data_IF_986132965805
#
_entry.id   IF_986132965805
#
_cell.length_a   1.000
_cell.length_b   1.000
_cell.length_c   1.000
_cell.angle_alpha   90.00
_cell.angle_beta   90.00
_cell.angle_gamma   90.00
#
_symmetry.space_group_name_H-M   'P 1'
#
loop_
_entity.id
_entity.type
_entity.pdbx_description
1 polymer ?
#
# COMPACT_ATOMS: atom_id res chain seq x y z
N UNK A 1 12.90 -17.39 -6.26
CA UNK A 1 11.44 -17.90 -6.67
C UNK A 1 11.14 -16.88 -6.22
N UNK A 2 9.55 -16.74 -6.94
CA UNK A 2 9.20 -15.16 -7.24
C UNK A 2 8.38 -15.30 -5.85
N UNK A 3 8.31 -14.23 -4.79
CA UNK A 3 7.97 -13.40 -3.71
C UNK A 3 6.73 -13.73 -3.42
N UNK A 4 6.20 -12.86 -4.48
CA UNK A 4 4.71 -12.55 -4.83
C UNK A 4 3.99 -13.25 -5.55
N UNK A 5 3.18 -13.96 -4.34
CA UNK A 5 1.39 -14.71 -5.12
C UNK A 5 0.36 -13.86 -5.26
N UNK A 6 -0.18 -13.61 -6.39
CA UNK A 6 -1.21 -13.03 -6.67
C UNK A 6 -2.65 -13.64 -5.93
N UNK A 7 -2.78 -15.22 -6.02
CA UNK A 7 -3.47 -15.56 -5.34
C UNK A 7 -3.83 -15.67 -3.86
N UNK A 8 -2.12 -15.36 -3.23
CA UNK A 8 -2.38 -15.59 -1.46
C UNK A 8 -2.89 -14.15 -1.63
N UNK A 9 -2.34 -13.09 -2.55
CA UNK A 9 -2.49 -11.56 -2.05
C UNK A 9 -4.48 -11.39 -2.39
N UNK A 10 -4.91 -12.14 -3.08
CA UNK A 10 -6.32 -12.03 -3.13
C UNK A 10 -6.97 -12.56 -2.10
N UNK A 11 -6.53 -13.43 -1.65
CA UNK A 11 -6.88 -13.81 -0.47
C UNK A 11 -6.61 -13.19 0.99
N UNK A 12 -5.65 -12.48 0.61
CA UNK A 12 -5.45 -11.61 2.00
C UNK A 12 -6.35 -10.43 1.97
N UNK A 13 -6.50 -9.67 0.29
CA UNK A 13 -7.35 -8.70 -0.11
C UNK A 13 -9.31 -9.24 0.31
N UNK A 14 -9.67 -10.35 0.17
CA UNK A 14 -10.68 -11.13 0.56
C UNK A 14 -10.94 -10.85 1.70
N UNK A 15 -10.02 -11.58 2.86
CA UNK A 15 -10.32 -11.44 4.14
C UNK A 15 -10.12 -10.00 4.78
N UNK A 16 -9.80 -8.91 4.36
CA UNK A 16 -9.60 -7.67 4.62
C UNK A 16 -10.73 -7.37 4.49
N UNK A 17 -11.44 -7.13 3.30
CA UNK A 17 -12.92 -6.93 2.95
C UNK A 17 -14.19 -7.83 3.51
N UNK A 18 -13.78 -8.81 4.06
CA UNK A 18 -14.66 -9.38 5.01
C UNK A 18 -14.68 -8.76 6.08
N UNK A 19 -13.30 -8.47 6.34
CA UNK A 19 -13.47 -8.00 8.12
C UNK A 19 -14.04 -6.22 8.00
N UNK A 20 -13.39 -5.86 6.52
CA UNK A 20 -14.35 -4.03 6.33
C UNK A 20 -16.04 -4.14 6.40
N UNK A 21 -16.47 -5.23 5.97
CA UNK A 21 -17.74 -5.48 6.18
C UNK A 21 -18.77 -6.18 7.15
N UNK A 22 -17.39 -6.59 8.14
CA UNK A 22 -18.09 -7.09 10.04
C UNK A 22 -17.54 -5.93 10.47
N UNK A 23 -16.41 -5.21 10.51
CA UNK A 23 -16.56 -3.67 11.56
C UNK A 23 -16.17 -2.44 11.13
N UNK A 24 -16.76 -2.26 9.77
CA UNK A 24 -16.78 -0.69 9.33
C UNK A 24 -15.29 -0.47 8.50
N UNK A 25 -14.98 0.59 7.86
CA UNK A 25 -14.73 1.60 7.56
C UNK A 25 -12.85 2.20 8.07
N UNK A 26 -13.66 2.58 9.46
CA UNK A 26 -12.52 3.18 10.55
C UNK A 26 -11.84 2.17 11.61
N UNK A 27 -12.09 0.88 11.29
CA UNK A 27 -11.75 -0.27 12.02
C UNK A 27 -10.21 -0.44 11.66
N UNK A 28 -9.52 -0.31 12.34
CA UNK A 28 -8.06 -1.40 11.89
C UNK A 28 -7.95 -2.90 11.67
N UNK A 29 -9.02 -3.59 12.14
CA UNK A 29 -9.14 -4.63 11.49
C UNK A 29 -9.11 -5.58 10.51
N UNK A 30 -9.66 -4.64 9.85
CA UNK A 30 -9.97 -4.59 8.39
C UNK A 30 -8.71 -4.50 7.24
N UNK A 31 -7.06 -4.03 8.24
CA UNK A 31 -5.72 -4.03 7.82
C UNK A 31 -4.98 -5.30 8.34
N UNK A 32 -5.62 -5.55 9.20
CA UNK A 32 -4.63 -7.10 9.42
C UNK A 32 -4.27 -7.81 8.54
N UNK A 33 -5.22 -8.90 8.00
CA UNK A 33 -4.81 -9.89 6.61
C UNK A 33 -4.15 -9.10 5.76
N UNK A 34 -4.28 -8.31 5.44
CA UNK A 34 -3.37 -7.57 4.02
C UNK A 34 -1.83 -6.85 4.71
N UNK A 35 -1.69 -6.44 6.22
CA UNK A 35 -0.63 -6.55 6.64
C UNK A 35 0.09 -7.47 6.89
N UNK A 36 -0.65 -8.37 7.49
CA UNK A 36 0.30 -9.72 7.51
C UNK A 36 0.64 -10.24 6.13
N UNK A 37 -0.08 -10.33 5.55
CA UNK A 37 0.65 -10.64 3.49
C UNK A 37 1.78 -10.11 3.28
N UNK A 38 1.89 -8.74 3.42
CA UNK A 38 2.84 -8.00 3.43
C UNK A 38 4.27 -8.29 4.15
N UNK A 39 3.60 -8.32 5.34
CA UNK A 39 4.88 -8.66 6.31
C UNK A 39 5.51 -10.16 6.48
N UNK A 40 5.12 -11.30 5.59
CA UNK A 40 5.34 -12.49 5.51
C UNK A 40 6.03 -11.93 3.78
N UNK A 41 5.66 -11.47 3.48
CA UNK A 41 6.16 -11.40 1.99
C UNK A 41 7.46 -10.52 2.02
N UNK A 42 7.40 -9.57 2.83
CA UNK A 42 9.08 -8.84 3.50
C UNK A 42 10.12 -10.08 4.06
N UNK A 43 9.66 -10.58 5.07
CA UNK A 43 9.75 -11.87 5.90
C UNK A 43 10.82 -13.01 4.85
N UNK A 44 10.34 -13.11 3.87
CA UNK A 44 10.71 -13.95 2.60
C UNK A 44 11.89 -13.02 1.96
N UNK A 45 11.87 -11.76 2.03
CA UNK A 45 12.57 -10.85 1.25
C UNK A 45 13.79 -10.18 1.87
N UNK A 46 13.71 -10.33 3.22
CA UNK A 46 14.94 -9.22 3.69
C UNK A 46 15.22 -10.96 4.36
N UNK A 47 14.76 -11.85 4.92
CA UNK A 47 15.78 -12.78 5.52
C UNK A 47 15.27 -12.82 6.98
N UNK A 48 15.90 -13.78 7.94
CA UNK A 48 15.60 -13.94 9.17
C UNK A 48 16.70 -12.86 10.31
N UNK A 49 17.68 -11.98 9.81
CA UNK A 49 18.75 -11.13 10.09
C UNK A 49 18.04 -9.62 10.45
N UNK A 50 16.62 -9.42 9.80
CA UNK A 50 15.72 -8.24 9.72
C UNK A 50 14.80 -8.85 10.74
N UNK A 51 14.33 -8.04 11.61
CA UNK A 51 12.96 -8.10 11.88
C UNK A 51 11.73 -7.23 11.37
N UNK A 52 10.66 -7.36 11.06
CA UNK A 52 9.69 -6.96 10.36
C UNK A 52 8.17 -6.52 11.23
N UNK A 53 7.56 -5.32 11.73
CA UNK A 53 7.17 -4.74 12.57
C UNK A 53 5.56 -4.35 11.64
N UNK A 54 4.76 -4.80 12.45
CA UNK A 54 3.53 -4.83 12.00
C UNK A 54 1.97 -4.90 12.86
N UNK A 55 1.32 -4.18 12.24
CA UNK A 55 -0.22 -4.89 13.17
C UNK A 55 -0.22 -5.90 13.50
N UNK A 56 -0.11 -6.79 14.64
CA UNK A 56 -0.66 -7.46 15.21
C UNK A 56 -0.04 -8.76 15.04
N UNK A 57 1.53 -7.94 14.83
CA UNK A 57 2.88 -9.04 14.87
C UNK A 57 3.76 -8.07 16.22
N UNK A 58 3.88 -7.84 17.19
CA UNK A 58 4.44 -7.14 17.68
C UNK A 58 3.96 -5.30 17.71
N UNK A 59 3.28 -5.57 16.89
CA UNK A 59 2.88 -3.89 17.11
C UNK A 59 3.22 -2.83 15.98
N UNK A 60 2.65 -1.78 15.38
CA UNK A 60 3.61 -0.84 14.36
C UNK A 60 4.59 -0.67 15.08
N UNK A 61 5.29 -0.25 14.72
CA UNK A 61 6.90 0.19 14.67
C UNK A 61 7.14 2.18 14.95
N UNK A 62 7.06 2.67 16.41
CA UNK A 62 7.25 4.04 16.26
C UNK A 62 8.47 4.26 15.66
N UNK A 63 8.50 5.32 14.52
CA UNK A 63 9.74 5.85 14.02
C UNK A 63 9.54 7.28 14.24
N UNK A 64 10.94 8.02 14.75
CA UNK A 64 11.35 9.24 14.49
C UNK A 64 11.56 9.94 13.82
N UNK A 65 9.94 10.40 13.01
CA UNK A 65 10.19 11.02 12.08
C UNK A 65 10.98 12.33 11.93
N UNK A 66 11.19 13.43 10.72
CA UNK A 66 12.19 14.81 11.53
C UNK A 66 11.57 15.85 11.53
N UNK A 67 10.12 15.37 11.31
CA UNK A 67 8.95 16.69 12.19
C UNK A 67 8.14 16.41 13.60
N UNK A 68 7.76 14.83 13.03
CA UNK A 68 7.56 14.20 14.80
C UNK A 68 7.70 12.81 14.20
N UNK A 69 7.30 11.60 15.62
CA UNK A 69 7.29 10.74 15.88
C UNK A 69 6.26 9.96 15.44
N UNK A 70 6.10 9.20 14.82
CA UNK A 70 5.29 8.26 13.52
C UNK A 70 4.90 6.57 13.46
N UNK A 71 3.84 6.24 14.56
CA UNK A 71 3.84 4.70 14.18
C UNK A 71 3.62 4.34 12.59
N UNK A 72 4.10 3.69 11.87
CA UNK A 72 4.53 3.09 10.47
C UNK A 72 3.51 1.87 10.13
N UNK A 73 2.58 1.57 9.31
CA UNK A 73 1.77 0.25 9.17
C UNK A 73 3.10 -1.07 9.27
N UNK A 74 3.97 -0.96 8.25
CA UNK A 74 4.62 -1.82 8.39
C UNK A 74 6.08 -1.56 8.52
N UNK A 75 7.48 -1.45 9.20
CA UNK A 75 8.86 -1.27 9.20
C UNK A 75 9.44 -2.67 9.28
N UNK A 76 10.75 -2.35 8.79
CA UNK A 76 11.76 -3.03 8.59
C UNK A 76 13.23 -2.68 9.49
N UNK A 77 13.16 -3.08 10.59
CA UNK A 77 14.63 -2.97 11.25
C UNK A 77 15.59 -4.10 10.86
N UNK A 78 17.37 -3.04 11.64
CA UNK A 78 18.16 -4.04 11.35
C UNK A 78 19.22 -3.13 12.74
N UNK A 79 19.38 -4.36 13.85
CA UNK A 79 19.74 -4.14 15.08
C UNK A 79 19.08 -3.45 15.62
N UNK A 80 17.23 -3.35 15.75
CA UNK A 80 16.34 -1.88 16.18
C UNK A 80 16.24 -0.90 15.67
N UNK A 81 16.91 -0.71 14.73
CA UNK A 81 16.67 0.72 13.60
C UNK A 81 16.09 0.46 12.63
N UNK A 82 15.48 1.14 12.10
CA UNK A 82 14.09 1.13 11.20
C UNK A 82 15.59 1.47 10.04
N UNK A 83 15.27 0.75 8.87
CA UNK A 83 15.64 0.95 7.85
C UNK A 83 14.80 1.00 6.41
N UNK A 84 13.80 1.12 6.37
CA UNK A 84 13.03 0.71 5.59
C UNK A 84 11.57 0.35 5.76
N UNK A 85 10.67 1.44 5.37
CA UNK A 85 8.68 1.29 5.73
C UNK A 85 8.13 1.25 4.66
N UNK A 86 7.04 0.64 5.18
CA UNK A 86 5.95 0.58 3.86
C UNK A 86 4.73 1.41 4.44
N UNK A 87 4.01 2.18 4.28
CA UNK A 87 2.36 2.61 4.13
C UNK A 87 1.78 1.52 3.26
N UNK A 88 0.40 1.52 3.69
CA UNK A 88 -0.05 0.46 2.86
C UNK A 88 -1.87 1.13 2.80
N UNK A 89 -2.34 1.50 2.11
CA UNK A 89 -3.84 2.12 2.09
C UNK A 89 -4.49 1.48 1.00
N UNK A 90 -5.59 0.57 2.04
CA UNK A 90 -6.58 -0.15 1.47
C UNK A 90 -8.02 0.84 1.19
N UNK A 91 -8.41 1.21 -0.14
CA UNK A 91 -9.70 2.10 -0.03
C UNK A 91 -11.06 1.27 -0.50
N UNK A 92 -12.26 0.80 0.25
CA UNK A 92 -12.82 -0.09 -0.34
C UNK A 92 -14.03 0.57 -0.62
N UNK A 93 -14.37 2.14 -0.46
CA UNK A 93 -14.93 3.18 -0.60
C UNK A 93 -15.44 4.82 -0.59
N UNK A 94 -16.26 5.36 -1.13
CA UNK A 94 -16.42 7.10 -1.09
C UNK A 94 -14.75 7.19 -1.14
N UNK A 95 -14.02 6.44 -2.41
CA UNK A 95 -12.58 7.31 -2.80
C UNK A 95 -12.82 8.67 -3.14
N UNK A 96 -13.69 9.33 -4.36
CA UNK A 96 -13.58 10.35 -4.32
C UNK A 96 -13.96 11.60 -3.43
N UNK A 97 -14.31 11.55 -3.07
CA UNK A 97 -15.05 12.37 -1.79
C UNK A 97 -13.90 12.47 -0.33
N UNK A 98 -12.75 11.61 -0.65
CA UNK A 98 -12.01 11.42 0.29
C UNK A 98 -10.07 11.15 -0.24
N UNK A 99 -10.02 11.76 -1.42
CA UNK A 99 -9.48 11.49 -2.84
C UNK A 99 -8.23 12.00 -2.44
N UNK A 100 -8.14 13.80 -2.26
CA UNK A 100 -8.01 14.65 -1.99
C UNK A 100 -6.63 14.46 -0.29
N UNK A 101 -8.04 14.09 0.92
CA UNK A 101 -6.84 13.50 1.87
C UNK A 101 -6.11 12.77 2.35
N UNK A 102 -6.50 11.08 1.10
CA UNK A 102 -5.36 10.14 0.69
C UNK A 102 -4.45 10.59 0.31
N UNK A 103 -3.84 12.00 -0.47
CA UNK A 103 -3.14 12.19 -1.08
C UNK A 103 -2.29 12.66 -0.22
N UNK A 104 -2.82 13.58 0.08
CA UNK A 104 -2.14 14.79 1.36
C UNK A 104 -1.86 13.45 2.11
N UNK A 105 -1.95 13.03 2.85
CA UNK A 105 -1.71 12.05 3.84
C UNK A 105 -0.20 11.05 3.59
N UNK A 106 -0.53 10.44 2.44
CA UNK A 106 0.28 10.15 1.54
C UNK A 106 1.57 10.74 1.73
N UNK A 107 1.42 12.07 1.07
CA UNK A 107 3.01 12.87 0.95
C UNK A 107 3.52 13.02 2.04
N UNK A 108 2.42 13.53 3.20
CA UNK A 108 3.02 14.12 4.46
C UNK A 108 3.58 13.12 5.20
N UNK A 109 3.15 11.80 5.27
CA UNK A 109 4.10 10.44 5.87
C UNK A 109 5.06 10.27 5.50
N UNK A 110 5.35 10.15 3.68
CA UNK A 110 6.11 10.13 3.18
C UNK A 110 7.22 11.10 3.61
N UNK A 111 6.83 12.29 3.76
CA UNK A 111 8.11 13.79 3.58
C UNK A 111 8.64 13.51 4.99
N UNK A 112 7.60 13.18 6.04
CA UNK A 112 7.91 13.21 7.49
C UNK A 112 9.35 11.91 7.66
N UNK A 113 8.85 10.70 7.12
CA UNK A 113 9.78 9.74 7.46
C UNK A 113 11.01 9.53 6.40
N UNK A 114 11.00 9.76 4.86
CA UNK A 114 11.93 10.15 4.34
C UNK A 114 13.10 11.36 4.00
N UNK A 115 12.32 12.44 5.05
CA UNK A 115 13.14 13.62 5.23
C UNK A 115 14.51 12.79 6.31
N UNK A 116 14.48 11.89 7.02
CA UNK A 116 15.68 11.11 7.78
C UNK A 116 16.65 10.84 6.66
N UNK A 117 17.66 10.94 6.70
CA UNK A 117 18.24 10.74 5.77
C UNK A 117 18.53 9.51 5.74
N UNK A 118 18.99 7.88 4.38
CA UNK A 118 18.84 6.86 4.68
C UNK A 118 17.72 5.83 5.13
N UNK A 119 16.32 6.92 5.61
CA UNK A 119 15.09 6.01 5.55
C UNK A 119 14.13 5.86 4.51
N UNK A 120 14.18 4.87 3.45
CA UNK A 120 13.44 4.91 2.25
C UNK A 120 11.52 4.47 2.99
N UNK A 121 11.09 4.72 1.99
CA UNK A 121 9.42 5.03 2.04
C UNK A 121 8.73 4.16 1.06
N UNK A 122 8.17 3.13 1.00
CA UNK A 122 7.40 2.27 -0.11
C UNK A 122 6.12 2.79 0.32
N UNK A 123 4.95 2.75 -0.40
CA UNK A 123 3.48 3.33 -0.77
C UNK A 123 2.82 2.18 -1.56
N UNK A 124 1.54 1.23 -0.98
CA UNK A 124 0.99 -0.01 -1.31
C UNK A 124 -0.51 0.62 -1.63
N UNK A 125 -0.47 1.47 -2.53
CA UNK A 125 -2.37 1.87 -2.79
C UNK A 125 -2.82 0.73 -3.26
N UNK A 126 -3.94 0.49 -3.18
CA UNK A 126 -4.91 -0.37 -3.38
C UNK A 126 -6.02 0.40 -3.74
N UNK A 127 -6.97 0.51 -4.57
CA UNK A 127 -8.31 0.82 -4.63
C UNK A 127 -9.01 0.06 -5.81
N UNK A 128 -10.12 0.28 -4.82
CA UNK A 128 -11.64 -0.59 -5.48
C UNK A 128 -12.30 0.19 -7.04
N UNK A 129 -11.88 -0.68 -7.96
CA UNK A 129 -12.02 0.43 -9.54
C UNK A 129 -13.59 0.80 -9.49
N UNK A 130 -14.93 -0.42 -9.14
CA UNK A 130 -15.88 0.31 -8.95
C UNK A 130 -15.93 0.81 -7.70
N UNK A 131 -15.77 1.50 -6.77
CA UNK A 131 -16.10 1.82 -5.52
C UNK A 131 -17.80 2.74 -5.27
N UNK A 132 -18.02 1.97 -4.46
CA UNK A 132 -19.74 2.37 -3.60
C UNK A 132 -19.37 4.00 -3.21
N UNK A 133 -20.26 4.55 -3.11
CA UNK A 133 -20.65 6.10 -2.85
C UNK A 133 -21.70 5.94 -1.50
N UNK A 134 -20.88 6.00 -0.22
CA UNK A 134 -22.46 5.79 0.99
C UNK A 134 -22.37 7.06 1.15
N UNK A 135 -23.77 7.48 1.38
CA UNK A 135 -24.11 8.98 2.28
C UNK A 135 -23.59 9.14 3.40
N UNK A 136 -23.31 10.11 4.08
CA UNK A 136 -22.88 10.28 5.50
C UNK A 136 -24.36 9.92 6.19
N UNK A 137 -24.07 8.86 7.15
CA UNK A 137 -24.99 7.92 8.08
C UNK A 137 -25.26 6.70 7.86
N UNK A 138 -25.22 5.97 6.36
CA UNK A 138 -24.78 4.99 6.04
C UNK A 138 -24.56 3.63 6.63
N UNK A 139 -24.88 2.94 6.98
CA UNK A 139 -24.21 1.45 7.49
C UNK A 139 -23.51 0.81 6.44
N UNK A 140 -22.46 0.69 6.25
CA UNK A 140 -21.62 -0.52 5.65
C UNK A 140 -22.21 -1.53 5.26
N UNK A 141 -23.27 -2.04 6.11
CA UNK A 141 -23.52 -3.54 6.17
C UNK A 141 -25.07 -3.45 5.19
N UNK A 142 -25.53 -2.01 4.71
CA UNK A 142 -27.01 -2.12 4.38
C UNK A 142 -26.31 -1.49 2.26
N UNK A 143 -26.35 -2.43 1.65
CA UNK A 143 -26.37 -1.67 -0.01
C UNK A 143 -27.45 -1.15 -0.45
N UNK A 144 -28.32 -0.68 0.82
CA UNK A 144 -29.43 -0.05 0.14
C UNK A 144 -29.22 0.99 0.01
N UNK A 145 -28.61 1.56 1.00
CA UNK A 145 -27.89 2.75 1.21
C UNK A 145 -26.84 3.54 0.12
N UNK A 146 -26.78 2.91 -0.88
CA UNK A 146 -25.39 2.80 -2.12
C UNK A 146 -26.12 4.09 -2.70
N UNK A 147 -25.67 5.47 -2.46
CA UNK A 147 -26.03 6.58 -3.54
C UNK A 147 -25.32 6.85 -4.99
N UNK A 148 -24.13 5.67 -5.17
CA UNK A 148 -24.01 5.81 -6.77
C UNK A 148 -22.53 5.13 -6.49
N UNK A 149 -22.14 4.20 -7.61
CA UNK A 149 -20.74 3.58 -8.02
C UNK A 149 -19.83 4.67 -9.12
N UNK A 150 -18.69 4.71 -8.18
CA UNK A 150 -17.93 5.77 -8.92
C UNK A 150 -17.04 4.81 -9.21
N UNK A 151 -16.34 5.26 -10.53
CA UNK A 151 -15.46 4.60 -11.06
C UNK A 151 -13.63 5.19 -11.22
N UNK A 152 -12.91 4.45 -10.60
CA UNK A 152 -11.64 5.29 -10.90
C UNK A 152 -11.07 5.82 -12.27
N UNK A 153 -11.43 6.33 -12.35
CA UNK A 153 -10.48 7.44 -13.93
C UNK A 153 -9.55 7.34 -14.28
N UNK A 154 -8.56 7.42 -15.01
CA UNK A 154 -7.07 8.12 -15.38
C UNK A 154 -6.90 9.35 -14.69
N UNK A 155 -7.92 10.24 -14.69
CA UNK A 155 -7.55 11.39 -13.92
C UNK A 155 -7.64 11.42 -12.42
N UNK A 156 -8.12 10.27 -11.75
CA UNK A 156 -7.93 9.91 -10.16
C UNK A 156 -6.44 8.89 -9.82
N UNK A 157 -6.19 8.73 -10.99
CA UNK A 157 -4.76 8.33 -10.93
C UNK A 157 -3.15 9.06 -10.93
N UNK A 158 -3.74 10.45 -12.40
CA UNK A 158 -2.58 10.98 -12.69
C UNK A 158 -2.03 11.70 -11.32
N UNK A 159 -2.45 11.72 -10.37
CA UNK A 159 -2.06 12.84 -9.73
C UNK A 159 -0.59 11.88 -8.51
N UNK A 160 -0.85 10.41 -8.52
CA UNK A 160 0.07 9.78 -7.89
C UNK A 160 1.17 9.20 -8.95
N UNK A 161 0.78 9.21 -10.15
CA UNK A 161 1.38 8.77 -11.37
C UNK A 161 2.69 9.59 -11.52
N UNK A 162 2.05 11.10 -11.50
CA UNK A 162 3.00 12.48 -11.58
C UNK A 162 3.79 12.56 -9.77
N UNK A 163 3.48 11.87 -9.12
CA UNK A 163 4.41 12.24 -7.73
C UNK A 163 5.34 10.86 -8.01
N UNK A 164 5.15 9.47 -8.70
CA UNK A 164 6.22 8.39 -8.68
C UNK A 164 7.23 8.96 -9.71
N UNK A 165 7.08 9.75 -10.36
CA UNK A 165 7.92 10.39 -11.91
C UNK A 165 8.35 11.71 -11.19
N UNK A 166 8.07 12.32 -10.32
CA UNK A 166 8.63 13.66 -10.17
C UNK A 166 10.38 13.00 -9.94
N UNK A 167 10.87 14.41 -9.66
CA UNK A 167 12.17 14.92 -9.06
C UNK A 167 12.19 14.10 -7.60
N UNK A 168 13.71 13.91 -7.55
CA UNK A 168 13.52 13.05 -5.90
C UNK A 168 13.58 14.38 -5.34
N UNK A 169 12.15 13.96 -4.27
CA UNK A 169 12.01 14.63 -3.11
C UNK A 169 11.40 14.06 -1.69
N UNK A 170 11.50 14.66 -0.72
CA UNK A 170 11.05 13.60 0.88
C UNK A 170 9.61 13.41 0.47
N UNK A 171 8.52 14.04 0.03
CA UNK A 171 7.45 13.50 -0.50
C UNK A 171 7.09 12.99 -1.55
N UNK A 172 7.65 12.84 -2.37
CA UNK A 172 7.93 11.25 -3.19
C UNK A 172 8.30 10.07 -3.01
N UNK A 173 7.68 9.04 -2.44
CA UNK A 173 8.16 7.34 -2.14
C UNK A 173 8.82 6.95 -3.05
N UNK A 174 10.10 6.23 -2.51
CA UNK A 174 11.14 5.74 -3.16
C UNK A 174 10.57 4.60 -4.23
N UNK A 175 9.03 3.86 -3.96
CA UNK A 175 8.84 2.79 -3.91
C UNK A 175 7.16 2.97 -4.20
N UNK A 176 6.48 2.89 -5.17
CA UNK A 176 5.17 2.92 -5.22
C UNK A 176 4.33 1.40 -6.07
N UNK A 177 3.39 1.07 -5.66
CA UNK A 177 2.58 0.15 -6.21
C UNK A 177 0.88 0.95 -6.37
N UNK A 178 0.32 0.55 -6.73
CA UNK A 178 -1.21 1.13 -7.51
C UNK A 178 -1.39 -0.44 -8.48
N UNK A 179 -2.81 -0.83 -7.29
CA UNK A 179 -3.38 -2.13 -7.36
C UNK A 179 -4.84 -1.96 -7.55
N UNK A 180 -5.50 -2.12 -8.87
CA UNK A 180 -6.84 -2.11 -8.86
C UNK A 180 -7.62 -3.11 -8.74
N UNK A 181 -8.54 -3.18 -8.15
CA UNK A 181 -9.52 -4.20 -7.26
C UNK A 181 -11.24 -4.20 -7.85
N UNK A 182 -11.53 -5.50 -8.12
CA UNK A 182 -13.28 -5.93 -7.96
C UNK A 182 -13.38 -6.13 -6.25
N UNK A 183 -14.39 -5.95 -5.68
CA UNK A 183 -14.53 -6.87 -4.61
C UNK A 183 -16.49 -7.37 -4.52
N UNK A 184 -16.81 -8.29 -4.52
CA UNK A 184 -17.86 -8.60 -4.00
C UNK A 184 -19.12 -8.52 -3.38
N UNK A 185 -19.62 -7.89 -3.02
CA UNK A 185 -20.26 -7.55 -2.08
C UNK A 185 -21.17 -8.86 -1.08
N UNK A 186 -21.15 -9.74 -1.75
CA UNK A 186 -22.05 -11.04 -1.45
C UNK A 186 -21.39 -12.05 -0.74
N UNK A 187 -20.12 -12.29 -1.67
CA UNK A 187 -19.54 -13.11 -1.34
C UNK A 187 -18.12 -12.81 -0.41
N UNK A 188 -17.89 -11.28 -0.65
CA UNK A 188 -16.83 -11.00 -0.08
C UNK A 188 -15.68 -11.20 -0.78
N UNK A 189 -15.51 -11.91 -1.63
CA UNK A 189 -14.39 -12.41 -2.68
C UNK A 189 -13.90 -11.12 -3.31
N UNK A 190 -12.28 -11.03 -3.32
CA UNK A 190 -11.81 -9.46 -3.92
C UNK A 190 -10.71 -10.02 -5.13
N UNK A 191 -10.95 -9.96 -6.05
CA UNK A 191 -10.07 -10.02 -7.11
C UNK A 191 -8.94 -8.80 -8.03
N UNK A 192 -8.17 -8.83 -8.28
CA UNK A 192 -7.12 -8.25 -8.35
C UNK A 192 -7.80 -7.59 -10.21
N UNK A 193 -7.55 -6.60 -10.59
CA UNK A 193 -7.92 -6.55 -12.41
C UNK A 193 -6.61 -5.69 -12.94
N UNK A 194 -6.80 -6.34 -14.24
CA UNK A 194 -5.64 -6.35 -15.01
C UNK A 194 -6.13 -4.66 -15.45
N UNK A 195 -5.03 -3.67 -15.34
CA UNK A 195 -4.81 -2.53 -15.69
C UNK A 195 -5.55 -2.29 -17.69
N UNK A 196 -4.99 -3.06 -18.02
CA UNK A 196 -5.50 -3.59 -19.61
C UNK A 196 -7.02 -3.61 -19.96
N UNK A 197 -7.89 -4.30 -18.84
CA UNK A 197 -9.08 -4.23 -19.02
C UNK A 197 -9.58 -2.86 -19.12
N UNK A 198 -9.27 -1.70 -18.60
CA UNK A 198 -9.74 -0.75 -17.81
C UNK A 198 -9.12 0.47 -18.35
N UNK A 199 -8.23 0.52 -19.04
CA UNK A 199 -7.46 2.01 -19.64
C UNK A 199 -6.92 1.64 -20.97
N UNK A 200 -6.37 2.94 -21.68
CA UNK A 200 -5.61 2.94 -22.75
C UNK A 200 -3.89 1.88 -22.04
N UNK A 201 -3.62 1.67 -23.80
CA UNK A 201 -2.25 0.63 -23.20
C UNK A 201 -1.40 1.20 -22.67
N UNK A 202 -1.16 2.61 -22.57
CA UNK A 202 0.23 3.34 -22.21
C UNK A 202 -0.16 3.37 -20.62
N UNK A 203 -1.43 4.07 -20.07
CA UNK A 203 -1.17 3.75 -18.96
C UNK A 203 -1.42 2.50 -17.96
N UNK A 204 -1.90 1.37 -18.84
CA UNK A 204 -2.37 -0.29 -18.53
C UNK A 204 -0.54 -0.79 -18.21
N UNK A 205 0.28 -0.41 -19.19
CA UNK A 205 1.66 -0.77 -19.46
C UNK A 205 2.18 -0.64 -18.00
N UNK A 206 2.00 1.31 -17.52
CA UNK A 206 2.83 1.46 -16.63
C UNK A 206 2.38 1.14 -15.38
N UNK A 207 0.76 1.02 -15.02
CA UNK A 207 0.07 0.18 -14.01
C UNK A 207 1.10 -1.44 -13.90
N UNK A 208 1.06 -1.84 -15.21
CA UNK A 208 1.12 -3.44 -15.35
C UNK A 208 3.09 -3.56 -14.65
N UNK A 209 3.53 -2.63 -15.26
CA UNK A 209 5.25 -2.98 -15.02
C UNK A 209 5.49 -2.11 -14.00
N UNK A 210 5.74 -0.26 -14.07
CA UNK A 210 6.59 -0.11 -13.06
C UNK A 210 6.03 0.28 -11.84
N UNK A 211 4.18 0.21 -12.01
CA UNK A 211 3.43 0.78 -10.10
C UNK A 211 3.11 -0.91 -9.85
N UNK A 212 3.35 -2.21 -10.74
CA UNK A 212 2.63 -3.09 -10.14
C UNK A 212 3.28 -3.51 -8.93
N UNK A 213 2.18 -4.17 -8.23
CA UNK A 213 2.53 -5.07 -6.45
C UNK A 213 4.18 -5.88 -6.62
N UNK A 214 3.86 -6.53 -7.84
CA UNK A 214 5.04 -7.43 -8.23
C UNK A 214 6.01 -6.91 -8.51
N UNK A 215 6.12 -5.53 -9.40
CA UNK A 215 7.48 -4.63 -9.21
C UNK A 215 7.36 -4.50 -7.84
N UNK A 216 6.74 -3.64 -6.97
CA UNK A 216 6.82 -3.25 -5.66
C UNK A 216 7.97 -4.12 -4.63
N UNK A 217 7.44 -5.22 -5.06
CA UNK A 217 8.19 -6.09 -4.20
C UNK A 217 9.67 -6.39 -4.88
N UNK A 218 9.83 -6.52 -5.89
CA UNK A 218 11.30 -6.45 -6.83
C UNK A 218 12.14 -5.32 -6.35
N UNK A 219 11.79 -4.51 -6.41
CA UNK A 219 12.04 -3.15 -5.92
C UNK A 219 12.51 -3.37 -4.68
N UNK A 220 11.99 -3.73 -3.55
CA UNK A 220 12.21 -4.13 -2.39
C UNK A 220 13.62 -4.44 -2.07
N UNK A 221 13.16 -5.92 -2.80
CA UNK A 221 14.31 -6.43 -2.73
C UNK A 221 15.64 -6.29 -3.52
N UNK A 222 15.90 -5.08 -4.34
CA UNK A 222 16.88 -4.23 -5.39
C UNK A 222 16.91 -3.44 -4.37
N UNK A 223 16.80 -2.80 -3.18
CA UNK A 223 16.97 -1.96 -2.21
C UNK A 223 17.72 -2.52 -1.08
N UNK A 224 16.81 -3.74 -0.41
CA UNK A 224 17.21 -4.79 0.45
C UNK A 224 19.15 -5.65 -0.15
N UNK A 225 19.23 -5.78 -1.20
CA UNK A 225 20.43 -5.76 -1.85
C UNK A 225 21.93 -4.88 -1.81
N UNK A 226 21.50 -3.97 -2.27
CA UNK A 226 21.64 -2.58 -2.40
C UNK A 226 22.25 -1.88 -0.97
N UNK A 227 21.21 -2.62 0.42
CA UNK A 227 21.38 -2.13 1.69
C UNK A 227 22.41 -3.19 2.38
N UNK A 228 22.64 -4.37 1.71
CA UNK A 228 23.43 -5.22 2.38
C UNK A 228 24.98 -5.00 2.01
N UNK A 229 25.20 -4.64 0.65
CA UNK A 229 25.79 -4.74 0.03
C UNK A 229 27.35 -3.50 0.70
N UNK A 230 26.74 -1.89 0.86
CA UNK A 230 26.86 -1.29 1.58
C UNK A 230 27.24 -1.02 3.20
N UNK A 231 26.75 -2.35 3.83
CA UNK A 231 26.52 -2.40 5.02
C UNK A 231 28.02 -3.72 5.26
N UNK A 232 28.27 -4.09 4.30
CA UNK A 232 29.29 -5.40 3.97
C UNK A 232 30.78 -4.65 4.10
N UNK A 233 30.84 -2.87 3.59
CA UNK A 233 32.16 -1.83 3.27
C UNK A 233 32.75 -2.57 1.80
N UNK A 234 32.56 -2.49 0.61
CA UNK A 234 32.55 -2.19 -0.65
C UNK A 234 32.78 -1.18 -0.87
N UNK A 235 33.01 0.41 -0.41
CA UNK A 235 33.33 1.75 -0.86
C UNK A 235 33.84 1.52 -2.16
N UNK A 236 33.26 2.53 -2.85
CA UNK A 236 33.42 2.60 -4.36
C UNK A 236 34.19 4.01 -4.15
#
# INVERSE_FOLDING_TARGET
MLKFNVADFEKSLSESFSKYKRFGPRSPKKLTPLHKYVQNTLALIWGKKFKIYCLGAGGEFKVEGKYYPKDIDITVTYLEKPIFCVGVKFVTSNYKQNANNYFENMMGETANIQSLKNLPYAQLLILRYKTPYYKKRASYNDTSEIGKIEIISKSDLDKYIKLCFDSRQAHRPDIMAIQLIEADEKTHKVKCLSPFKLYDDKLAQLLDTALSVKKFFEDIESFKNYYELNQNGDTI
#
